data_IF_515740894516
#
_entry.id   IF_515740894516
#
_cell.length_a   1.000
_cell.length_b   1.000
_cell.length_c   1.000
_cell.angle_alpha   90.00
_cell.angle_beta   90.00
_cell.angle_gamma   90.00
#
_symmetry.space_group_name_H-M   'P 1'
#
loop_
_entity.id
_entity.type
_entity.pdbx_description
1 polymer ?
#
# COMPACT_ATOMS: atom_id res chain seq x y z
N UNK A 1 0.46 10.12 -9.10
CA UNK A 1 2.16 9.85 -8.56
C UNK A 1 2.92 9.45 -9.63
N UNK A 2 4.05 9.80 -9.51
CA UNK A 2 5.48 9.34 -10.41
C UNK A 2 5.87 7.93 -10.12
N UNK A 3 5.44 7.38 -9.24
CA UNK A 3 6.01 6.16 -8.96
C UNK A 3 4.56 4.53 -9.38
N UNK A 4 5.30 4.29 -10.56
CA UNK A 4 4.82 2.64 -11.17
C UNK A 4 4.51 2.09 -9.67
N UNK A 5 2.74 1.57 -10.17
CA UNK A 5 2.29 0.42 -8.77
C UNK A 5 3.20 -0.30 -8.59
N UNK A 6 3.80 -1.20 -9.95
CA UNK A 6 4.56 -2.38 -9.78
C UNK A 6 6.01 -1.62 -8.48
N UNK A 7 6.61 -0.74 -8.62
CA UNK A 7 7.65 -0.60 -7.31
C UNK A 7 6.74 -0.33 -5.77
N UNK A 8 5.37 -0.20 -5.66
CA UNK A 8 5.09 -0.38 -4.27
C UNK A 8 4.90 -1.52 -3.87
N UNK A 9 4.59 -2.69 -5.06
CA UNK A 9 4.62 -4.25 -5.17
C UNK A 9 5.20 -4.62 -4.31
N UNK A 10 6.79 -4.23 -4.87
CA UNK A 10 8.28 -4.87 -4.53
C UNK A 10 9.12 -4.05 -3.51
N UNK A 11 8.78 -3.07 -3.31
CA UNK A 11 9.01 -2.30 -2.09
C UNK A 11 10.13 -1.77 -2.48
N UNK A 12 10.53 -1.13 -3.91
CA UNK A 12 10.99 -0.75 -4.43
C UNK A 12 10.71 1.30 -4.98
N UNK A 13 9.68 1.55 -4.26
CA UNK A 13 8.85 2.84 -4.25
C UNK A 13 10.16 3.98 -4.42
N UNK A 14 11.37 3.90 -3.37
CA UNK A 14 12.32 5.07 -3.45
C UNK A 14 12.28 5.14 -1.82
N UNK A 15 12.77 3.75 -1.46
CA UNK A 15 12.85 4.18 0.78
C UNK A 15 12.19 4.39 1.21
N UNK A 16 10.21 4.36 1.41
CA UNK A 16 9.49 4.12 2.52
C UNK A 16 10.28 2.80 3.99
N UNK A 17 9.85 3.84 4.79
CA UNK A 17 10.34 3.28 5.96
C UNK A 17 9.91 1.62 6.31
N UNK A 18 10.18 1.28 7.08
CA UNK A 18 9.22 -0.53 7.37
C UNK A 18 7.83 -0.14 7.81
N UNK A 19 7.67 1.13 8.74
CA UNK A 19 6.26 1.50 9.44
C UNK A 19 6.05 2.83 9.04
N UNK A 20 5.26 3.09 8.81
CA UNK A 20 4.57 4.75 9.17
C UNK A 20 4.90 5.35 10.23
N UNK A 21 5.32 6.65 10.32
CA UNK A 21 5.62 6.93 11.74
C UNK A 21 4.45 6.85 12.88
N UNK A 22 5.24 6.91 13.79
CA UNK A 22 4.13 6.47 15.02
C UNK A 22 2.94 7.53 15.43
N UNK A 23 3.05 8.75 15.05
CA UNK A 23 2.03 9.90 15.13
C UNK A 23 0.63 9.84 13.84
N UNK A 24 1.27 8.95 12.98
CA UNK A 24 -0.10 8.01 11.71
C UNK A 24 -0.64 7.33 12.71
N UNK A 25 -1.83 7.51 12.77
CA UNK A 25 -2.75 6.77 13.56
C UNK A 25 -4.16 6.63 13.02
N UNK A 26 -4.66 7.88 11.64
CA UNK A 26 -5.83 7.29 10.99
C UNK A 26 -5.26 7.77 9.37
N UNK A 27 -6.41 7.44 8.86
CA UNK A 27 -6.61 7.50 7.09
C UNK A 27 -6.23 8.96 6.79
N UNK A 28 -6.52 9.94 7.54
CA UNK A 28 -6.45 11.59 7.03
C UNK A 28 -4.70 12.06 7.88
N UNK A 29 -4.24 11.51 8.51
CA UNK A 29 -2.72 11.32 8.38
C UNK A 29 -2.17 10.86 7.71
N UNK A 30 -2.23 9.50 7.62
CA UNK A 30 -1.78 8.66 6.22
C UNK A 30 -1.89 8.99 5.43
N UNK A 31 -2.83 10.05 4.84
CA UNK A 31 -2.97 10.60 3.38
C UNK A 31 -1.83 11.50 3.95
N UNK A 32 -2.07 12.60 4.50
CA UNK A 32 -1.00 13.29 4.40
C UNK A 32 0.79 13.07 4.21
N UNK A 33 0.63 12.03 5.47
CA UNK A 33 2.02 11.52 5.24
C UNK A 33 2.48 11.14 3.91
N UNK A 34 1.59 10.10 3.25
CA UNK A 34 1.62 9.75 2.10
C UNK A 34 1.93 11.35 0.78
N UNK A 35 1.62 11.83 0.58
CA UNK A 35 1.65 13.07 0.15
C UNK A 35 2.96 14.30 0.33
N UNK A 36 3.28 13.88 1.60
CA UNK A 36 4.39 14.67 1.65
C UNK A 36 5.56 13.88 2.11
N UNK A 37 5.65 12.66 1.82
CA UNK A 37 6.41 11.52 1.61
C UNK A 37 7.57 11.85 0.02
N UNK A 38 8.79 12.16 0.56
CA UNK A 38 9.73 12.16 -0.38
C UNK A 38 10.90 10.99 -0.80
N UNK A 39 11.18 9.95 -1.95
CA UNK A 39 11.94 9.19 -1.88
C UNK A 39 13.35 9.76 -1.76
N UNK A 40 14.29 8.74 -1.10
CA UNK A 40 15.49 8.74 -0.85
C UNK A 40 16.49 8.04 -1.49
N UNK A 41 15.41 7.00 -2.68
CA UNK A 41 15.96 6.64 -3.95
C UNK A 41 15.65 6.32 -5.13
N UNK A 42 16.23 6.54 -6.67
CA UNK A 42 15.36 6.52 -7.50
C UNK A 42 15.00 5.27 -7.02
N UNK A 43 12.80 5.60 -7.91
CA UNK A 43 12.11 4.31 -7.85
C UNK A 43 13.61 3.10 -9.03
N UNK A 44 13.10 1.69 -8.33
CA UNK A 44 13.35 0.94 -8.99
C UNK A 44 14.64 0.60 -8.59
N UNK A 45 15.22 1.39 -7.96
CA UNK A 45 16.84 0.90 -7.51
C UNK A 45 17.06 0.42 -6.53
N UNK A 46 16.94 0.33 -4.99
CA UNK A 46 16.72 0.05 -4.38
C UNK A 46 15.30 -0.55 -3.59
N UNK A 47 15.16 -2.21 -3.17
CA UNK A 47 14.76 -2.74 -2.46
C UNK A 47 14.64 -2.44 -0.81
N UNK A 48 13.51 -2.04 -0.09
CA UNK A 48 13.68 -1.58 1.11
C UNK A 48 12.09 -2.10 1.26
N UNK A 49 11.90 -3.36 2.26
CA UNK A 49 11.06 -3.54 3.14
C UNK A 49 10.03 -2.58 3.59
N UNK A 50 8.65 -2.33 3.26
CA UNK A 50 8.12 -1.32 3.72
C UNK A 50 6.38 -1.90 3.73
N UNK A 51 5.92 -1.58 4.82
CA UNK A 51 4.53 -1.89 5.05
C UNK A 51 3.54 -0.94 4.64
N UNK A 52 3.77 0.92 4.28
CA UNK A 52 3.19 1.50 4.01
C UNK A 52 3.00 1.75 1.97
N UNK A 53 4.43 0.63 1.92
CA UNK A 53 4.59 0.47 0.42
C UNK A 53 3.57 -0.71 -0.37
N UNK A 54 3.08 -1.43 0.53
CA UNK A 54 2.56 -2.82 -0.39
C UNK A 54 1.13 -2.62 0.39
N UNK A 55 1.24 -1.57 1.08
CA UNK A 55 -0.23 -1.13 1.73
C UNK A 55 -0.86 -0.37 0.96
N UNK A 56 -0.46 1.11 0.93
CA UNK A 56 -0.87 1.18 -0.73
C UNK A 56 -1.34 0.75 -2.03
N UNK A 57 -0.63 -0.29 -2.29
CA UNK A 57 -1.06 -1.17 -3.60
C UNK A 57 -2.36 -1.22 -2.78
N UNK A 58 -2.66 -2.19 -1.81
CA UNK A 58 -3.50 -2.92 -1.30
C UNK A 58 -5.32 -1.75 -1.35
N UNK A 59 -4.59 -0.87 -1.29
CA UNK A 59 -5.93 0.24 -1.26
C UNK A 59 -6.00 0.65 -2.65
N UNK A 60 -4.79 1.07 -3.13
CA UNK A 60 -5.08 1.27 -5.08
C UNK A 60 -6.18 0.40 -5.60
N UNK A 61 -5.59 -1.20 -5.66
CA UNK A 61 -5.87 -2.01 -6.51
C UNK A 61 -7.67 -2.35 -5.72
N UNK A 62 -7.95 -2.32 -4.36
CA UNK A 62 -9.55 -2.08 -3.79
C UNK A 62 -10.36 -0.96 -4.60
N UNK A 63 -9.70 0.17 -4.90
CA UNK A 63 -10.24 1.50 -5.16
C UNK A 63 -10.15 1.11 -6.65
N UNK A 64 -9.62 0.47 -7.85
CA UNK A 64 -9.79 0.33 -9.03
C UNK A 64 -10.83 -0.11 -9.36
N UNK A 65 -11.53 -1.63 -7.89
CA UNK A 65 -12.77 -2.27 -8.18
C UNK A 65 -13.48 -1.50 -7.74
N UNK A 66 -13.63 0.14 -7.47
CA UNK A 66 -14.58 0.76 -6.71
C UNK A 66 -15.19 -0.09 -5.28
N UNK A 67 -14.35 -0.41 -4.41
CA UNK A 67 -14.53 -1.23 -3.33
C UNK A 67 -13.49 -1.22 -2.07
N UNK A 68 -13.80 -0.84 -0.68
CA UNK A 68 -12.87 -0.97 0.37
C UNK A 68 -12.35 -2.10 0.17
N UNK A 69 -10.68 -1.72 0.72
CA UNK A 69 -9.85 -3.41 0.84
C UNK A 69 -10.41 -4.04 1.33
N UNK A 70 -10.52 -4.16 2.90
CA UNK A 70 -11.53 -5.20 3.08
C UNK A 70 -12.71 -5.63 2.44
N UNK A 71 -13.72 -4.93 1.98
CA UNK A 71 -14.83 -5.44 1.37
C UNK A 71 -14.24 -6.25 -0.36
N UNK A 72 -12.99 -6.25 -0.52
CA UNK A 72 -12.69 -6.71 -1.74
C UNK A 72 -12.18 -8.02 -1.40
N UNK A 73 -11.32 -7.67 0.24
CA UNK A 73 -10.64 -8.74 0.20
C UNK A 73 -11.95 -9.90 1.06
N UNK A 74 -12.70 -9.96 2.07
CA UNK A 74 -13.62 -10.52 2.62
C UNK A 74 -14.86 -10.94 1.16
N UNK A 75 -15.25 -10.11 0.68
CA UNK A 75 -16.53 -10.68 -0.34
C UNK A 75 -16.45 -11.10 -2.15
N UNK A 76 -15.01 -10.84 -2.18
CA UNK A 76 -14.42 -11.49 -3.54
C UNK A 76 -13.52 -12.14 -3.55
N UNK A 77 -12.22 -11.88 -3.33
CA UNK A 77 -10.78 -12.85 -3.05
C UNK A 77 -11.24 -14.07 -2.06
N UNK A 78 -11.41 -13.84 -1.12
CA UNK A 78 -11.61 -15.24 -0.12
C UNK A 78 -12.72 -16.10 -0.64
N UNK A 79 -13.74 -15.91 -0.72
CA UNK A 79 -15.09 -17.06 -1.46
C UNK A 79 -14.44 -17.30 -3.06
N UNK A 80 -13.67 -16.74 -3.43
CA UNK A 80 -13.35 -17.22 -4.85
C UNK A 80 -12.01 -18.24 -4.71
N UNK A 81 -11.52 -18.11 -3.32
CA UNK A 81 -10.15 -18.80 -3.12
C UNK A 81 -10.69 -20.47 -2.27
N UNK A 82 -11.75 -20.30 -1.90
CA UNK A 82 -12.69 -20.93 -1.42
C UNK A 82 -12.02 -20.66 0.41
N UNK A 83 -11.64 -20.07 0.45
CA UNK A 83 -11.78 -19.31 2.40
C UNK A 83 -12.75 -18.97 3.38
N UNK A 84 -13.40 -20.08 3.98
CA UNK A 84 -14.38 -19.47 4.98
C UNK A 84 -14.10 -19.67 5.97
N UNK A 85 -12.64 -19.23 6.78
CA UNK A 85 -12.58 -19.27 8.25
C UNK A 85 -11.04 -17.99 8.36
N UNK A 86 -11.11 -16.98 7.58
CA UNK A 86 -9.92 -16.11 7.41
C UNK A 86 -10.20 -15.03 7.77
#
# INVERSE_FOLDING_TARGET
>A
GKVPLLHLATHTAGGFPLQVPDNVKNDEQLQDYLKHWQPTYQAGTHRTYANPSIGMLGVIAAKSLQMPFKSAMQNMLYPALGLSST
#
